data_IF_302982362236
#
_entry.id   IF_302982362236
#
_cell.length_a   1.000
_cell.length_b   1.000
_cell.length_c   1.000
_cell.angle_alpha   90.00
_cell.angle_beta   90.00
_cell.angle_gamma   90.00
#
_symmetry.space_group_name_H-M   'P 1'
#
loop_
_entity.id
_entity.type
_entity.pdbx_description
1 polymer ?
#
# COMPACT_ATOMS: atom_id res chain seq x y z
N UNK A 1 -32.76 -2.82 1.20
CA UNK A 1 -31.15 -3.77 0.71
C UNK A 1 -29.79 -3.50 0.96
N UNK A 2 -29.19 -3.91 2.13
CA UNK A 2 -28.16 -3.22 2.68
C UNK A 2 -26.74 -4.13 1.83
N UNK A 3 -25.96 -3.23 1.00
CA UNK A 3 -25.13 -3.30 0.55
C UNK A 3 -23.98 -4.19 1.68
N UNK A 4 -23.20 -5.55 1.17
CA UNK A 4 -22.47 -5.64 2.00
C UNK A 4 -20.86 -4.79 1.75
N UNK A 5 -19.87 -4.57 2.89
CA UNK A 5 -18.66 -3.51 2.22
C UNK A 5 -18.05 -4.30 0.92
N UNK A 6 -18.01 -5.45 0.98
CA UNK A 6 -17.20 -6.21 -0.50
C UNK A 6 -17.61 -5.99 -1.64
N UNK A 7 -19.14 -5.84 -1.83
CA UNK A 7 -19.65 -5.10 -3.07
C UNK A 7 -19.58 -3.87 -3.51
N UNK A 8 -19.46 -2.98 -2.82
CA UNK A 8 -18.88 -1.84 -2.71
C UNK A 8 -17.42 -2.36 -3.05
N UNK A 9 -16.57 -2.12 -2.60
CA UNK A 9 -15.00 -2.55 -2.47
C UNK A 9 -15.04 -2.64 -4.15
N UNK A 10 -15.67 -4.06 -4.65
CA UNK A 10 -15.06 -4.75 -5.76
C UNK A 10 -15.97 -3.64 -6.96
N UNK A 11 -16.78 -3.05 -6.99
CA UNK A 11 -16.94 -2.42 -7.49
C UNK A 11 -16.28 -0.71 -7.88
N UNK A 12 -15.61 -0.49 -6.86
CA UNK A 12 -15.21 1.20 -6.66
C UNK A 12 -13.58 0.70 -6.94
N UNK A 13 -13.20 -0.70 -6.63
CA UNK A 13 -11.61 -1.18 -6.84
C UNK A 13 -11.02 -0.60 -8.00
N UNK A 14 -11.16 -0.31 -9.11
CA UNK A 14 -11.27 0.23 -10.16
C UNK A 14 -11.07 1.63 -10.76
N UNK A 15 -11.83 1.99 -10.05
CA UNK A 15 -11.33 3.94 -9.80
C UNK A 15 -10.49 4.24 -8.80
N UNK A 16 -10.43 3.12 -7.78
CA UNK A 16 -9.08 3.70 -7.06
C UNK A 16 -7.72 3.10 -7.32
N UNK A 17 -7.85 1.95 -8.55
CA UNK A 17 -6.80 2.18 -9.38
C UNK A 17 -6.31 3.20 -10.37
N UNK A 18 -7.39 3.83 -10.66
CA UNK A 18 -6.98 4.71 -11.52
C UNK A 18 -6.37 6.30 -11.09
N UNK A 19 -7.53 6.52 -9.88
CA UNK A 19 -6.89 7.98 -9.75
C UNK A 19 -6.18 8.43 -8.26
N UNK A 20 -5.28 7.59 -8.17
CA UNK A 20 -4.70 7.72 -6.62
C UNK A 20 -5.36 7.24 -5.55
N UNK A 21 -5.08 6.34 -4.38
CA UNK A 21 -5.87 5.99 -3.67
C UNK A 21 -5.59 7.24 -2.44
N UNK A 22 -4.92 8.11 -2.41
CA UNK A 22 -4.83 9.00 -1.52
C UNK A 22 -5.36 10.09 -1.30
N UNK A 23 -6.38 10.34 -2.74
CA UNK A 23 -7.27 11.14 -3.43
C UNK A 23 -8.58 10.86 -2.67
N UNK A 24 -9.05 9.31 -2.57
CA UNK A 24 -10.48 9.20 -1.74
C UNK A 24 -10.57 9.98 -0.73
N UNK A 25 -11.29 10.91 -0.42
CA UNK A 25 -11.84 11.10 0.95
C UNK A 25 -12.99 10.48 1.04
N UNK A 26 -13.57 9.74 2.38
CA UNK A 26 -14.23 8.90 2.38
C UNK A 26 -15.83 9.90 1.94
N UNK A 27 -15.68 10.97 1.91
CA UNK A 27 -16.79 11.53 1.64
C UNK A 27 -17.18 11.56 -0.04
N UNK A 28 -16.27 11.13 -0.85
CA UNK A 28 -16.11 10.53 -2.29
C UNK A 28 -16.61 9.52 -2.26
N UNK A 29 -16.18 8.71 -1.53
CA UNK A 29 -16.86 7.25 -0.96
C UNK A 29 -18.62 7.22 -0.85
N UNK A 30 -18.54 7.84 -0.04
CA UNK A 30 -20.45 7.92 0.42
C UNK A 30 -20.85 8.67 -0.94
N UNK A 31 -20.61 9.36 -1.51
CA UNK A 31 -21.05 10.05 -2.88
C UNK A 31 -21.23 9.30 -3.97
N UNK A 32 -19.81 8.71 -4.27
CA UNK A 32 -19.77 7.69 -5.39
C UNK A 32 -21.00 5.97 -5.40
N UNK A 33 -21.03 5.74 -3.91
CA UNK A 33 -21.62 5.01 -3.75
C UNK A 33 -23.22 5.08 -3.94
N UNK A 34 -23.44 6.52 -3.64
CA UNK A 34 -24.69 7.03 -3.70
C UNK A 34 -25.57 6.96 -5.44
N UNK A 35 -24.01 7.57 -6.25
CA UNK A 35 -24.63 7.87 -7.44
C UNK A 35 -24.32 6.62 -7.90
N UNK A 36 -23.36 5.50 -8.03
CA UNK A 36 -23.05 4.72 -8.99
C UNK A 36 -24.04 3.44 -8.91
N UNK A 37 -24.27 3.10 -7.00
CA UNK A 37 -24.70 1.96 -6.68
C UNK A 37 -26.16 2.41 -6.11
N UNK A 38 -26.62 3.67 -6.34
CA UNK A 38 -27.80 3.83 -5.88
C UNK A 38 -27.78 3.65 -3.92
N UNK A 39 -26.46 3.45 -3.36
CA UNK A 39 -26.99 2.89 -2.29
C UNK A 39 -26.24 4.02 -1.10
N UNK A 40 -27.10 4.29 -0.29
CA UNK A 40 -26.43 5.25 1.24
C UNK A 40 -25.53 4.58 2.00
N UNK A 41 -23.97 4.78 2.27
CA UNK A 41 -23.20 4.24 3.21
C UNK A 41 -23.22 5.31 4.29
N UNK A 42 -22.75 4.94 5.57
CA UNK A 42 -21.93 5.89 6.53
C UNK A 42 -20.71 6.20 5.81
N UNK A 43 -20.61 7.66 6.84
CA UNK A 43 -19.10 7.96 6.76
C UNK A 43 -17.71 6.46 7.38
N UNK A 44 -18.42 6.09 8.54
CA UNK A 44 -17.55 4.90 9.30
C UNK A 44 -17.61 3.80 8.04
N UNK A 45 -18.85 3.38 7.18
CA UNK A 45 -18.40 2.50 6.48
C UNK A 45 -17.70 2.74 5.13
N UNK A 46 -17.93 3.98 4.84
CA UNK A 46 -16.43 4.48 3.78
C UNK A 46 -15.53 4.67 3.79
N UNK A 47 -14.80 4.24 5.52
CA UNK A 47 -13.42 4.55 5.74
C UNK A 47 -13.16 3.27 5.83
N UNK A 48 -13.69 2.19 6.46
CA UNK A 48 -13.55 1.09 6.37
C UNK A 48 -13.23 0.73 4.86
N UNK A 49 -14.25 0.99 4.02
CA UNK A 49 -14.24 0.75 2.19
C UNK A 49 -12.57 1.01 1.60
N UNK A 50 -12.11 2.40 2.06
CA UNK A 50 -11.49 2.59 2.01
C UNK A 50 -9.75 2.31 2.37
N UNK A 51 -10.04 1.66 3.82
CA UNK A 51 -8.93 0.76 3.88
C UNK A 51 -8.84 -0.41 3.84
N UNK A 52 -10.26 -1.04 3.84
CA UNK A 52 -10.07 -2.32 2.54
C UNK A 52 -9.34 -2.38 1.38
N UNK A 53 -9.91 -1.38 0.48
CA UNK A 53 -8.94 -0.68 -0.95
C UNK A 53 -7.55 -0.83 -0.71
N UNK A 54 -6.94 0.37 0.19
CA UNK A 54 -5.81 0.11 0.28
C UNK A 54 -4.92 -1.21 -0.01
N UNK A 55 -5.25 -2.32 1.42
CA UNK A 55 -4.94 -3.26 1.45
C UNK A 55 -4.87 -4.07 0.33
N UNK A 56 -6.21 -4.20 -0.08
CA UNK A 56 -5.94 -4.76 -1.67
C UNK A 56 -4.95 -4.33 -2.40
N UNK A 57 -4.96 -2.99 -2.99
CA UNK A 57 -3.91 -2.27 -4.11
C UNK A 57 -2.35 -2.21 -3.44
N UNK A 58 -2.05 -1.74 -2.23
CA UNK A 58 -0.75 -1.62 -1.82
C UNK A 58 -0.55 -3.47 -1.69
N UNK A 59 -0.75 -4.21 -1.13
CA UNK A 59 -1.25 -5.72 -1.05
C UNK A 59 -0.62 -5.80 0.73
N UNK A 60 0.01 -6.51 1.36
CA UNK A 60 0.67 -6.71 2.25
C UNK A 60 1.73 -5.98 2.58
N UNK A 61 1.51 -5.39 3.62
CA UNK A 61 2.82 -4.19 3.82
C UNK A 61 3.91 -5.02 4.48
N UNK A 62 3.27 -6.02 4.97
CA UNK A 62 4.49 -7.06 5.82
C UNK A 62 5.04 -7.64 5.00
N UNK A 63 4.52 -8.72 4.15
CA UNK A 63 5.16 -9.38 2.98
C UNK A 63 6.13 -8.02 1.81
N UNK A 64 6.35 -7.21 1.67
CA UNK A 64 6.40 -6.14 0.75
C UNK A 64 7.70 -6.17 2.21
N UNK A 65 7.92 -6.01 2.63
CA UNK A 65 9.13 -5.58 3.21
C UNK A 65 9.97 -6.88 3.66
N UNK A 66 9.30 -7.97 3.91
CA UNK A 66 9.96 -9.19 3.88
C UNK A 66 10.92 -9.50 2.25
N UNK A 67 10.67 -9.03 1.49
CA UNK A 67 11.68 -8.61 -0.05
C UNK A 67 12.78 -7.74 0.36
N UNK A 68 12.54 -6.46 1.25
CA UNK A 68 14.01 -5.67 1.30
C UNK A 68 15.33 -7.03 1.34
N UNK A 69 15.61 -7.89 1.96
CA UNK A 69 16.77 -8.84 2.07
C UNK A 69 17.38 -9.40 0.83
N UNK A 70 16.26 -9.50 -0.11
CA UNK A 70 16.71 -10.32 -1.56
C UNK A 70 16.83 -8.66 -2.18
N UNK A 71 16.49 -8.00 -2.24
CA UNK A 71 16.80 -6.98 -3.19
C UNK A 71 17.97 -6.18 -2.56
N UNK A 72 18.16 -5.89 -1.42
CA UNK A 72 19.75 -5.77 -1.12
C UNK A 72 20.78 -6.77 -1.75
N UNK A 73 20.86 -7.71 -1.54
CA UNK A 73 21.54 -9.15 -2.26
C UNK A 73 21.82 -8.80 -3.57
N UNK A 74 21.02 -8.60 -4.48
CA UNK A 74 21.06 -8.48 -5.65
C UNK A 74 21.11 -6.72 -6.22
N UNK A 75 21.34 -5.32 -5.28
CA UNK A 75 21.60 -4.25 -5.49
C UNK A 75 23.28 -4.71 -5.51
N UNK A 76 23.70 -5.42 -4.39
CA UNK A 76 25.16 -4.86 -4.08
C UNK A 76 25.83 -6.06 -5.21
N UNK A 77 24.99 -7.04 -5.69
CA UNK A 77 25.38 -7.92 -7.00
C UNK A 77 26.03 -7.06 -7.81
N UNK A 78 24.96 -6.17 -8.00
CA UNK A 78 24.75 -5.74 -9.56
C UNK A 78 25.73 -4.27 -9.41
N UNK A 79 25.67 -3.37 -8.21
CA UNK A 79 26.55 -2.26 -8.13
C UNK A 79 27.69 -2.50 -7.31
N UNK A 80 28.69 -3.57 -7.40
CA UNK A 80 29.74 -3.58 -6.64
C UNK A 80 30.51 -2.49 -5.46
N UNK A 81 30.74 -2.40 -4.48
CA UNK A 81 30.80 -1.04 -3.50
C UNK A 81 29.45 -0.72 -2.85
N UNK A 82 28.36 -0.66 -3.29
CA UNK A 82 26.96 -0.57 -2.58
C UNK A 82 27.25 -0.88 -1.20
N UNK A 83 26.65 0.20 -0.16
CA UNK A 83 26.63 -0.33 1.50
C UNK A 83 25.06 -0.47 1.73
N UNK A 84 24.77 -1.63 1.96
CA UNK A 84 23.11 -1.34 2.54
C UNK A 84 23.75 -1.55 4.07
N UNK A 85 22.53 -1.73 5.07
CA UNK A 85 22.12 -2.12 6.50
C UNK A 85 20.73 -2.38 6.18
N UNK A 86 20.08 -3.16 7.38
CA UNK A 86 18.86 -3.62 7.58
C UNK A 86 18.62 -4.18 8.75
N UNK A 87 17.32 -3.34 9.69
CA UNK A 87 17.50 -3.85 11.00
C UNK A 87 15.59 -4.43 11.01
N UNK A 88 15.79 -5.34 11.80
CA UNK A 88 14.62 -5.78 12.26
C UNK A 88 14.22 -5.80 13.85
N UNK A 89 12.79 -5.99 13.92
CA UNK A 89 12.16 -6.15 15.24
C UNK A 89 12.27 -7.37 15.52
N UNK A 90 12.44 -8.02 17.07
CA UNK A 90 12.48 -8.94 17.80
C UNK A 90 11.65 -10.48 16.92
N UNK A 91 10.49 -10.12 16.49
CA UNK A 91 9.54 -10.45 15.84
C UNK A 91 9.62 -10.70 14.43
N UNK A 92 10.96 -10.27 13.70
CA UNK A 92 11.40 -10.45 12.38
C UNK A 92 10.84 -9.30 11.38
N UNK A 93 10.19 -8.66 12.00
CA UNK A 93 9.45 -6.91 11.02
C UNK A 93 10.32 -5.99 10.58
N UNK A 94 10.13 -5.55 9.61
CA UNK A 94 11.02 -4.48 9.36
C UNK A 94 11.07 -2.88 10.82
N UNK A 95 12.27 -2.80 10.70
CA UNK A 95 12.48 -1.21 11.59
C UNK A 95 12.82 -0.21 10.67
N UNK A 96 14.06 -0.41 9.96
CA UNK A 96 14.93 0.55 9.08
C UNK A 96 15.59 -0.13 8.37
N UNK A 97 16.27 0.67 7.15
CA UNK A 97 17.47 0.41 6.42
C UNK A 97 17.86 1.34 5.63
N UNK A 98 19.03 1.45 5.60
CA UNK A 98 20.26 2.19 4.53
C UNK A 98 20.53 1.44 3.35
N UNK A 99 20.71 2.51 2.41
CA UNK A 99 21.49 2.05 1.36
C UNK A 99 22.29 3.38 1.11
N UNK A 100 23.53 3.06 0.19
CA UNK A 100 24.47 3.91 -0.53
C UNK A 100 24.98 3.61 -1.60
N UNK A 101 25.23 3.97 -2.68
CA UNK A 101 26.35 3.30 -3.84
C UNK A 101 27.36 3.80 -3.57
N UNK A 102 28.26 2.79 -4.06
CA UNK A 102 29.74 2.99 -3.93
C UNK A 102 30.11 4.38 -4.76
N UNK A 103 29.85 4.42 -6.00
CA UNK A 103 29.90 5.85 -6.57
C UNK A 103 29.73 7.03 -5.48
N UNK A 104 28.68 7.26 -4.95
CA UNK A 104 27.90 8.02 -3.83
C UNK A 104 28.81 8.48 -2.78
N UNK A 105 29.53 7.22 -2.70
CA UNK A 105 30.53 7.41 -1.16
C UNK A 105 31.52 7.85 -1.86
N UNK A 106 32.10 6.95 -2.51
CA UNK A 106 33.61 8.06 -3.35
C UNK A 106 33.66 9.21 -3.76
N UNK A 107 32.44 9.25 -4.11
CA UNK A 107 32.55 11.13 -5.09
C UNK A 107 32.41 11.42 -6.00
#
# INVERSE_FOLDING_TARGET
MQASSTVIDNCLIDDFRFMSIDRFIPKEIVHKARTNLGVNISYQKAWRVKEHTVNILHGDTVGSYALIPRFFDKLVESNPGTSTALEMDDSGHFKFCFMAFGASIEG
#
